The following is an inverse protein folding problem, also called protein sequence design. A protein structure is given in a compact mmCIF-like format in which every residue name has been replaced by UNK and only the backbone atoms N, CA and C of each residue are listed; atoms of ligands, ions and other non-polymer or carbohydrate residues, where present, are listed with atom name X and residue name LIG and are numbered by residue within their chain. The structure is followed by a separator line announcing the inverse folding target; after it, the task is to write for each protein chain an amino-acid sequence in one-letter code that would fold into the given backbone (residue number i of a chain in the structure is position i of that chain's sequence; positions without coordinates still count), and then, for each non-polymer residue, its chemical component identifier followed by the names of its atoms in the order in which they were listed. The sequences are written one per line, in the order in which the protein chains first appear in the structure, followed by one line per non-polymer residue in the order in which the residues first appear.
data_IF_753406871038
#
_entry.id   IF_753406871038
#
_cell.length_a   1.000
_cell.length_b   1.000
_cell.length_c   1.000
_cell.angle_alpha   90.00
_cell.angle_beta   90.00
_cell.angle_gamma   90.00
#
_symmetry.space_group_name_H-M   'P 1'
#
loop_
_entity.id
_entity.type
_entity.pdbx_description
1 polymer ?
#
# COMPACT_ATOMS: atom_id res chain seq x y z
N UNK A 1 -7.01 -21.17 12.61
CA UNK A 1 -7.20 -20.36 10.91
C UNK A 1 -7.27 -18.90 10.83
N UNK A 2 -6.91 -18.78 9.63
CA UNK A 2 -7.12 -17.05 8.95
C UNK A 2 -8.31 -16.57 8.98
N UNK A 3 -9.32 -17.44 8.76
CA UNK A 3 -10.50 -17.03 8.83
C UNK A 3 -10.94 -16.40 10.52
N UNK A 4 -10.88 -17.44 11.43
CA UNK A 4 -11.15 -17.26 12.35
C UNK A 4 -10.26 -16.08 12.85
N UNK A 5 -9.16 -15.68 12.82
CA UNK A 5 -8.64 -13.92 13.08
C UNK A 5 -9.13 -12.84 12.32
N UNK A 6 -9.36 -13.13 11.08
CA UNK A 6 -10.08 -12.13 10.41
C UNK A 6 -11.26 -11.81 10.76
N UNK A 7 -12.25 -12.80 10.79
CA UNK A 7 -13.77 -12.57 11.21
C UNK A 7 -14.12 -12.44 12.31
N UNK A 8 -12.88 -12.63 13.54
CA UNK A 8 -12.97 -12.54 15.02
C UNK A 8 -12.09 -11.55 15.44
N UNK A 9 -11.19 -10.86 14.87
CA UNK A 9 -10.27 -9.65 15.11
C UNK A 9 -10.30 -8.58 14.29
N UNK A 10 -9.28 -8.74 13.08
CA UNK A 10 -9.12 -7.68 12.38
C UNK A 10 -10.42 -7.19 11.62
N UNK A 11 -11.42 -7.93 11.04
CA UNK A 11 -12.57 -7.29 10.55
C UNK A 11 -13.65 -6.12 11.39
N UNK A 12 -13.59 -6.99 12.91
CA UNK A 12 -14.19 -5.73 14.09
C UNK A 12 -13.39 -4.67 14.35
N UNK A 13 -12.07 -4.82 14.50
CA UNK A 13 -11.08 -3.70 14.53
C UNK A 13 -11.27 -2.74 13.67
N UNK A 14 -11.67 -3.05 12.54
CA UNK A 14 -11.55 -2.06 11.23
C UNK A 14 -12.79 -1.24 11.11
N UNK A 15 -13.38 -1.63 12.26
CA UNK A 15 -15.16 -0.56 12.16
C UNK A 15 -14.62 0.86 13.59
N UNK A 16 -13.43 0.56 14.17
CA UNK A 16 -13.44 1.43 14.98
C UNK A 16 -13.10 2.30 14.35
N UNK A 17 -13.09 3.70 14.78
CA UNK A 17 -13.07 5.44 14.60
C UNK A 17 -11.18 5.30 14.40
N UNK A 18 -10.68 5.85 13.51
CA UNK A 18 -9.36 6.06 13.40
C UNK A 18 -8.26 6.59 14.56
N UNK A 19 -9.26 7.41 15.07
CA UNK A 19 -8.69 7.75 16.38
C UNK A 19 -8.21 6.80 17.53
N UNK A 20 -8.74 6.05 17.69
CA UNK A 20 -8.75 4.83 19.03
C UNK A 20 -7.76 3.69 17.85
N UNK A 21 -7.78 3.55 16.60
CA UNK A 21 -6.66 3.01 15.70
C UNK A 21 -5.33 3.29 15.89
N UNK A 22 -5.27 4.36 16.05
CA UNK A 22 -4.21 5.30 16.48
C UNK A 22 -3.04 5.26 17.84
N UNK A 23 -4.04 5.21 19.03
CA UNK A 23 -4.26 4.84 20.39
C UNK A 23 -3.32 3.87 19.72
N UNK A 24 -3.22 2.14 19.69
CA UNK A 24 -3.22 1.21 19.09
C UNK A 24 -2.33 1.38 18.60
N UNK A 25 -2.03 2.02 17.58
CA UNK A 25 -0.28 1.85 16.82
C UNK A 25 0.50 2.55 17.81
N UNK A 26 0.04 3.85 18.77
CA UNK A 26 1.18 3.72 19.84
C UNK A 26 1.60 2.51 20.88
N UNK A 27 0.96 1.60 20.91
CA UNK A 27 1.18 0.43 21.76
C UNK A 27 2.24 -0.77 20.99
N UNK A 28 1.25 -0.60 19.82
CA UNK A 28 2.59 -1.22 18.36
C UNK A 28 3.80 -0.81 18.52
N UNK A 29 3.94 0.56 18.54
CA UNK A 29 5.21 1.33 18.41
C UNK A 29 6.05 1.37 19.70
N UNK A 30 5.91 1.10 20.28
CA UNK A 30 6.50 0.95 22.08
C UNK A 30 6.85 -0.32 22.05
N UNK A 31 6.05 -1.38 21.70
CA UNK A 31 5.96 -3.02 21.48
C UNK A 31 7.39 -3.40 20.50
N UNK A 32 6.96 -2.78 19.31
CA UNK A 32 8.22 -2.44 18.54
C UNK A 32 10.13 -1.97 19.05
N UNK A 33 9.55 -0.87 19.24
CA UNK A 33 10.73 -0.27 20.24
C UNK A 33 11.47 -1.23 21.29
N UNK A 34 10.62 -1.72 21.78
CA UNK A 34 11.44 -2.36 23.50
C UNK A 34 10.98 -4.05 23.27
N UNK A 35 9.60 -4.53 23.39
CA UNK A 35 10.08 -6.38 23.32
C UNK A 35 10.19 -6.70 22.54
N UNK A 36 9.45 -6.42 20.58
CA UNK A 36 9.90 -6.92 19.95
C UNK A 36 10.17 -6.32 18.47
N UNK A 37 11.61 -6.11 18.71
CA UNK A 37 12.25 -4.96 17.72
C UNK A 37 12.20 -5.40 16.08
N UNK A 38 10.95 -5.59 15.55
CA UNK A 38 10.34 -6.35 14.32
C UNK A 38 11.48 -5.97 13.39
N UNK A 39 12.32 -7.06 12.73
CA UNK A 39 13.40 -6.61 11.70
C UNK A 39 14.43 -5.76 11.94
N UNK A 40 14.79 -5.17 13.10
CA UNK A 40 15.79 -4.66 13.60
C UNK A 40 17.18 -4.50 12.82
N UNK A 41 17.75 -5.92 12.88
CA UNK A 41 19.00 -5.85 12.02
C UNK A 41 18.67 -5.70 10.63
N UNK A 42 17.65 -5.95 9.93
CA UNK A 42 17.96 -5.56 8.60
C UNK A 42 17.24 -3.92 8.22
N UNK A 43 16.67 -3.45 9.30
CA UNK A 43 16.36 -2.14 9.42
C UNK A 43 17.80 -1.44 9.53
N UNK A 44 18.56 -1.66 10.49
CA UNK A 44 19.90 -1.18 10.60
C UNK A 44 20.90 -1.25 9.79
N UNK A 45 21.11 -2.48 8.86
CA UNK A 45 21.74 -2.71 7.94
C UNK A 45 21.52 -1.41 6.62
N UNK A 46 20.38 -1.29 6.13
CA UNK A 46 19.70 -0.84 4.99
C UNK A 46 19.70 0.61 5.42
N UNK A 47 19.79 1.08 6.70
CA UNK A 47 20.10 2.48 7.10
C UNK A 47 21.50 2.68 6.96
N UNK A 48 22.53 2.00 7.29
CA UNK A 48 24.01 1.84 7.11
C UNK A 48 24.37 2.56 5.62
N UNK A 49 23.71 1.51 4.89
CA UNK A 49 23.53 1.49 3.32
C UNK A 49 22.90 3.08 2.99
N UNK A 50 21.91 3.52 3.42
CA UNK A 50 20.95 4.54 2.34
C UNK A 50 21.63 5.57 3.08
N UNK A 51 22.81 5.39 3.84
CA UNK A 51 22.77 6.79 5.62
C UNK A 51 24.30 6.73 6.02
N UNK A 52 25.33 6.54 4.59
CA UNK A 52 26.32 5.83 5.54
C UNK A 52 27.20 7.18 6.34
N UNK A 53 26.83 8.35 6.11
CA UNK A 53 27.46 9.56 6.59
C UNK A 53 27.08 10.08 7.67
N UNK A 54 25.68 9.38 8.09
CA UNK A 54 25.07 9.48 9.68
C UNK A 54 25.41 8.92 10.77
N UNK A 55 25.20 9.26 11.86
CA UNK A 55 26.00 8.82 13.06
C UNK A 55 24.87 7.68 13.11
N UNK A 56 25.21 6.62 14.34
CA UNK A 56 24.95 5.78 15.33
C UNK A 56 23.38 6.40 15.91
N UNK A 57 23.63 7.07 16.08
CA UNK A 57 22.41 7.93 17.16
C UNK A 57 21.33 8.67 16.07
N UNK A 58 22.08 9.32 15.05
CA UNK A 58 20.93 9.43 14.08
C UNK A 58 20.19 8.53 13.33
N UNK A 59 20.87 7.32 13.24
CA UNK A 59 20.33 6.13 12.49
C UNK A 59 19.52 5.48 13.32
N UNK A 60 19.85 5.29 14.77
CA UNK A 60 18.67 5.00 15.45
C UNK A 60 17.66 6.02 15.56
N UNK A 61 17.72 7.25 15.35
CA UNK A 61 16.22 7.68 15.49
C UNK A 61 15.11 7.43 14.29
N UNK A 62 16.16 7.26 13.06
CA UNK A 62 15.29 6.90 11.77
C UNK A 62 14.68 5.69 11.86
N UNK A 63 15.21 4.71 12.33
CA UNK A 63 14.64 3.40 12.85
C UNK A 63 13.45 3.87 13.93
N UNK A 64 13.50 4.69 14.83
CA UNK A 64 12.11 4.50 15.77
C UNK A 64 11.45 5.24 15.33
N UNK A 65 11.66 6.21 14.59
CA UNK A 65 10.36 6.98 13.43
C UNK A 65 9.95 6.13 12.61
N UNK A 66 10.71 5.21 11.65
CA UNK A 66 9.91 3.98 11.00
C UNK A 66 9.15 3.16 11.84
N UNK A 67 9.55 3.07 13.07
CA UNK A 67 8.77 2.29 13.80
C UNK A 67 7.33 2.73 14.26
N UNK A 68 7.48 3.95 14.40
CA UNK A 68 6.05 5.27 14.28
C UNK A 68 5.18 4.58 13.12
N UNK A 69 5.57 4.87 12.07
CA UNK A 69 5.31 5.28 10.88
C UNK A 69 4.72 3.67 10.50
N UNK A 70 5.46 2.85 10.94
CA UNK A 70 5.11 1.21 10.23
C UNK A 70 3.95 0.69 11.04
N UNK A 71 3.57 1.21 12.38
CA UNK A 71 2.44 0.85 13.09
C UNK A 71 1.66 1.71 13.14
N UNK A 72 1.57 3.02 12.36
CA UNK A 72 0.73 3.98 11.86
C UNK A 72 0.24 2.94 10.87
N UNK A 73 0.91 2.61 9.65
CA UNK A 73 0.87 1.97 8.45
C UNK A 73 -0.41 0.73 8.95
N UNK A 74 0.09 -0.45 9.97
CA UNK A 74 -0.57 -1.42 9.65
C UNK A 74 -1.54 -1.50 10.39
N UNK A 75 -2.38 -0.27 11.48
CA UNK A 75 -3.50 0.42 11.51
C UNK A 75 -4.52 0.69 10.72
N UNK A 76 -4.51 1.44 9.93
CA UNK A 76 -4.61 1.98 8.53
C UNK A 76 -5.23 1.14 7.30
N UNK A 77 -3.91 0.09 7.69
CA UNK A 77 -4.30 -1.43 6.56
C UNK A 77 -5.50 -1.96 7.11
N UNK A 78 -5.48 -1.96 8.40
CA UNK A 78 -6.37 -2.92 9.03
C UNK A 78 -8.10 -1.77 8.52
N UNK A 79 -8.07 -0.60 8.92
CA UNK A 79 -8.88 0.39 8.67
C UNK A 79 -9.63 0.81 6.95
N UNK A 80 -8.76 -0.09 6.04
CA UNK A 80 -8.95 0.30 4.65
C UNK A 80 -9.77 -0.84 4.24
N UNK A 81 -9.83 -1.80 5.19
CA UNK A 81 -11.38 -2.82 5.16
C UNK A 81 -12.55 -2.52 5.23
N UNK A 82 -12.73 -1.35 5.98
CA UNK A 82 -14.30 -1.06 6.50
C UNK A 82 -14.34 0.74 6.09
N UNK A 83 -13.43 1.45 5.75
CA UNK A 83 -13.68 2.57 5.26
C UNK A 83 -14.36 2.93 4.76
N UNK A 84 -14.96 4.19 4.55
CA UNK A 84 -16.13 4.41 3.15
C UNK A 84 -14.89 5.26 2.32
N UNK A 85 -16.02 5.08 0.89
CA UNK A 85 -15.18 6.13 -0.59
C UNK A 85 -14.78 7.34 -0.21
N UNK A 86 -15.75 8.17 0.86
CA UNK A 86 -15.46 9.34 1.08
C UNK A 86 -14.37 9.54 2.45
N UNK A 87 -14.29 8.73 3.16
CA UNK A 87 -13.58 8.95 4.19
C UNK A 87 -12.16 8.93 3.74
N UNK A 88 -11.85 7.56 2.78
CA UNK A 88 -10.89 7.50 2.03
C UNK A 88 -10.48 8.71 0.87
N UNK A 89 -10.97 9.02 0.59
CA UNK A 89 -11.19 10.00 -0.54
C UNK A 89 -10.71 11.74 0.06
N UNK A 90 -10.71 11.85 1.40
CA UNK A 90 -10.83 12.89 2.42
C UNK A 90 -9.21 12.92 2.94
N UNK A 91 -8.16 11.72 2.80
CA UNK A 91 -7.30 11.48 3.10
C UNK A 91 -6.41 11.10 1.80
N UNK A 92 -6.99 10.88 0.94
CA UNK A 92 -6.29 10.36 -0.68
C UNK A 92 -7.02 11.33 -1.89
N UNK A 93 -6.52 12.87 -1.32
CA UNK A 93 -6.90 13.66 -2.31
C UNK A 93 -5.53 13.95 -3.31
N UNK A 94 -5.68 14.49 -4.80
CA UNK A 94 -5.35 15.19 -5.43
C UNK A 94 -4.75 16.69 -5.60
N UNK A 95 -3.59 16.76 -5.29
CA UNK A 95 -2.93 18.07 -4.71
C UNK A 95 -3.33 19.06 -6.44
N UNK A 96 -2.89 18.06 -7.47
CA UNK A 96 -2.73 19.32 -8.53
C UNK A 96 -3.94 18.30 -10.04
N UNK A 97 -5.04 18.17 -9.15
CA UNK A 97 -6.38 17.78 -9.99
C UNK A 97 -6.75 18.23 -11.39
N UNK A 98 -6.07 19.85 -12.12
CA UNK A 98 -5.67 20.13 -13.10
C UNK A 98 -5.27 18.74 -14.72
N UNK A 99 -4.00 18.41 -13.97
CA UNK A 99 -2.85 17.78 -14.42
C UNK A 99 -3.68 15.99 -14.81
N UNK A 100 -4.73 15.84 -13.96
CA UNK A 100 -5.60 14.72 -14.00
C UNK A 100 -6.55 14.94 -15.44
N UNK A 101 -7.16 15.78 -15.45
CA UNK A 101 -8.18 16.48 -16.65
C UNK A 101 -7.57 16.73 -18.03
N UNK A 102 -5.93 17.04 -17.77
CA UNK A 102 -5.28 17.30 -19.32
C UNK A 102 -4.97 15.51 -19.51
N UNK A 103 -4.73 14.60 -18.89
CA UNK A 103 -4.40 13.52 -18.77
C UNK A 103 -5.77 12.28 -19.34
N UNK A 104 -6.45 12.79 -18.93
CA UNK A 104 -7.87 12.06 -19.22
C UNK A 104 -8.34 12.65 -20.94
N UNK A 105 -8.20 14.28 -20.72
CA UNK A 105 -8.32 14.69 -22.55
C UNK A 105 -7.72 13.84 -23.88
N UNK A 106 -6.35 13.60 -22.83
CA UNK A 106 -5.70 12.54 -24.41
C UNK A 106 -6.33 11.15 -24.79
N UNK A 107 -7.06 10.70 -23.82
CA UNK A 107 -8.01 9.50 -24.30
C UNK A 107 -7.30 8.33 -24.77
N UNK A 108 -5.90 8.18 -23.64
CA UNK A 108 -5.04 6.96 -24.73
C UNK A 108 -4.69 6.14 -23.22
N UNK A 109 -4.75 5.18 -22.75
CA UNK A 109 -3.73 3.78 -21.96
C UNK A 109 -3.08 5.24 -20.54
N UNK A 110 -3.25 5.02 -19.71
CA UNK A 110 -2.53 5.80 -18.55
C UNK A 110 -1.95 4.79 -17.76
N UNK A 111 -0.48 4.52 -17.42
CA UNK A 111 0.41 4.02 -17.10
C UNK A 111 0.77 5.11 -15.40
N UNK A 112 0.17 4.91 -14.31
CA UNK A 112 0.60 5.06 -13.17
C UNK A 112 1.77 4.40 -12.44
N UNK A 113 2.62 4.97 -12.39
CA UNK A 113 3.76 4.40 -11.55
C UNK A 113 4.39 4.78 -9.97
N UNK A 114 4.22 4.13 -9.16
CA UNK A 114 4.74 4.33 -7.62
C UNK A 114 5.15 3.74 -7.06
N UNK A 115 5.21 4.05 -6.14
CA UNK A 115 6.18 2.97 -5.52
C UNK A 115 5.69 2.80 -3.65
N UNK A 116 6.31 1.95 -3.21
CA UNK A 116 5.84 1.13 -1.89
C UNK A 116 6.14 2.53 -0.34
N UNK A 117 5.83 3.41 -1.00
CA UNK A 117 6.06 4.69 -0.27
C UNK A 117 4.64 5.26 0.38
N UNK A 118 4.41 5.39 1.51
CA UNK A 118 3.28 5.80 2.34
C UNK A 118 2.06 5.00 2.45
N UNK A 119 1.15 5.43 2.42
CA UNK A 119 0.01 4.02 2.43
C UNK A 119 -0.36 3.64 0.95
N UNK A 120 0.18 3.19 0.70
CA UNK A 120 0.19 2.86 -1.21
C UNK A 120 -1.21 2.10 -1.00
N UNK A 121 -1.54 0.97 -0.27
CA UNK A 121 -3.13 0.51 -0.23
C UNK A 121 -4.32 1.43 0.41
N UNK A 122 -4.09 2.83 0.55
CA UNK A 122 -5.07 3.57 0.41
C UNK A 122 -4.92 4.25 -1.27
N UNK A 123 -4.06 4.54 -1.85
CA UNK A 123 -3.69 5.03 -3.11
C UNK A 123 -4.55 3.75 -4.42
N UNK A 124 -4.31 2.51 -3.91
CA UNK A 124 -4.40 1.39 -4.92
C UNK A 124 -6.15 1.26 -4.25
N UNK A 125 -6.63 1.29 -3.26
CA UNK A 125 -7.87 1.44 -3.42
C UNK A 125 -8.92 2.54 -3.65
N UNK A 126 -8.46 3.73 -3.60
CA UNK A 126 -9.15 4.81 -3.87
C UNK A 126 -8.73 4.95 -5.80
N UNK A 127 -7.39 4.89 -6.24
CA UNK A 127 -6.95 5.00 -7.42
C UNK A 127 -8.79 5.18 -8.35
N UNK A 128 -9.14 4.13 -9.09
CA UNK A 128 -10.35 3.83 -9.92
C UNK A 128 -11.74 5.12 -9.18
N UNK A 129 -11.63 6.05 -8.00
CA UNK A 129 -12.41 7.35 -7.93
C UNK A 129 -12.02 8.09 -8.29
N UNK A 130 -10.89 8.07 -9.40
CA UNK A 130 -10.19 9.56 -9.69
C UNK A 130 -10.36 9.48 -11.01
N UNK A 131 -10.80 8.13 -11.73
CA UNK A 131 -10.75 7.88 -13.23
C UNK A 131 -12.04 7.42 -13.77
N UNK A 132 -12.78 7.89 -15.01
CA UNK A 132 -13.76 6.93 -15.40
C UNK A 132 -13.64 5.73 -16.01
N UNK A 133 -12.34 5.68 -16.83
CA UNK A 133 -11.78 4.68 -17.40
C UNK A 133 -11.69 3.52 -16.64
N UNK A 134 -11.76 2.18 -17.42
CA UNK A 134 -10.99 0.92 -16.21
C UNK A 134 -9.96 1.23 -15.85
N UNK A 135 -9.97 0.95 -14.34
CA UNK A 135 -8.92 0.49 -13.61
C UNK A 135 -8.21 -0.31 -13.47
N UNK A 136 -7.00 -0.33 -13.42
CA UNK A 136 -6.27 -1.81 -13.02
C UNK A 136 -5.00 -1.59 -12.31
N UNK A 137 -4.84 -2.52 -11.00
CA UNK A 137 -3.83 -2.57 -10.13
C UNK A 137 -2.68 -4.01 -10.85
N UNK A 138 -1.58 -3.45 -11.05
CA UNK A 138 -0.34 -5.09 -11.46
C UNK A 138 -0.09 -5.39 -9.57
N UNK A 139 -0.34 -6.65 -9.36
CA UNK A 139 0.29 -7.27 -7.87
C UNK A 139 0.61 -8.31 -8.43
N UNK A 140 1.36 -9.33 -7.37
CA UNK A 140 1.77 -10.27 -6.98
C UNK A 140 0.66 -10.84 -5.85
N UNK A 141 0.11 -12.24 -5.79
CA UNK A 141 -0.95 -13.08 -5.39
C UNK A 141 -0.17 -13.02 -3.95
N UNK A 142 -0.85 -13.27 -2.29
CA UNK A 142 -0.43 -13.85 -1.48
C UNK A 142 0.22 -15.51 -1.69
N UNK A 143 0.63 -15.90 -0.85
CA UNK A 143 1.16 -17.42 -0.65
C UNK A 143 -0.33 -17.84 -0.18
N UNK A 144 -1.24 -16.82 0.70
CA UNK A 144 -1.89 -17.92 1.53
C UNK A 144 -3.22 -17.47 0.75
N UNK A 145 -3.81 -18.76 0.12
CA UNK A 145 -5.46 -18.16 -0.78
C UNK A 145 -6.46 -17.50 0.02
N UNK A 146 -6.76 -17.50 1.57
CA UNK A 146 -7.90 -16.76 1.93
C UNK A 146 -7.25 -15.01 2.32
N UNK A 147 -6.08 -15.08 2.89
CA UNK A 147 -5.59 -13.92 2.67
C UNK A 147 -5.43 -12.67 1.29
N UNK A 148 -5.05 -14.05 0.57
CA UNK A 148 -5.13 -13.29 -0.81
C UNK A 148 -6.45 -12.78 -1.54
N UNK A 149 -7.51 -13.57 -1.36
CA UNK A 149 -8.89 -13.31 -1.27
C UNK A 149 -9.41 -12.19 -0.79
N UNK A 150 -9.15 -12.03 0.64
CA UNK A 150 -9.46 -10.73 1.49
C UNK A 150 -8.83 -9.51 1.05
N UNK A 151 -7.50 -9.56 0.34
CA UNK A 151 -6.77 -8.55 -0.17
C UNK A 151 -7.37 -8.06 -1.73
N UNK A 152 -7.57 -9.11 -1.74
CA UNK A 152 -8.18 -8.79 -3.45
C UNK A 152 -9.38 -7.71 -3.36
N UNK A 153 -10.59 -8.59 -2.66
CA UNK A 153 -11.76 -7.71 -2.10
C UNK A 153 -11.27 -6.35 -1.80
N UNK A 154 -10.87 -6.59 -0.76
CA UNK A 154 -10.36 -4.97 -0.60
C UNK A 154 -9.95 -4.07 -1.29
N UNK A 155 -8.78 -4.41 -2.61
CA UNK A 155 -8.42 -3.24 -3.06
C UNK A 155 -9.46 -2.91 -4.44
N UNK A 156 -10.74 -4.40 -4.91
CA UNK A 156 -11.45 -3.84 -5.90
C UNK A 156 -12.55 -3.12 -5.13
N UNK A 157 -12.62 -2.39 -3.72
CA UNK A 157 -14.03 -1.93 -3.20
C UNK A 157 -14.93 -1.14 -3.83
N UNK A 158 -14.05 -0.32 -4.47
CA UNK A 158 -14.16 0.87 -5.00
C UNK A 158 -14.46 0.94 -6.97
N UNK A 159 -14.24 -0.37 -7.19
CA UNK A 159 -13.87 -0.23 -8.78
C UNK A 159 -12.81 -0.51 -9.57
N UNK A 160 -11.49 -0.75 -8.55
CA UNK A 160 -10.27 -0.93 -8.89
C UNK A 160 -10.55 -2.10 -9.43
N UNK A 161 -9.74 -3.51 -10.45
CA UNK A 161 -9.89 -4.68 -11.11
C UNK A 161 -8.33 -4.77 -10.32
N UNK A 162 -7.72 -5.96 -9.64
CA UNK A 162 -6.42 -6.94 -9.45
C UNK A 162 -6.23 -7.62 -10.47
N UNK A 163 -5.13 -7.47 -10.80
CA UNK A 163 -4.61 -8.24 -12.44
C UNK A 163 -3.42 -8.87 -11.70
N UNK A 164 -3.04 -10.11 -12.06
CA UNK A 164 -1.77 -10.86 -11.77
C UNK A 164 -0.98 -10.36 -12.08
N UNK A 165 0.57 -10.57 -11.96
CA UNK A 165 1.31 -9.89 -12.74
C UNK A 165 2.12 -10.57 -13.71
N UNK A 166 1.60 -12.18 -13.52
CA UNK A 166 2.15 -13.02 -14.91
C UNK A 166 1.31 -13.02 -15.81
N UNK A 167 0.09 -12.12 -15.45
CA UNK A 167 -1.23 -11.64 -16.84
C UNK A 167 -1.46 -10.38 -17.17
N UNK A 168 -0.33 -9.21 -16.71
CA UNK A 168 -0.59 -7.90 -16.47
C UNK A 168 -1.10 -7.67 -18.17
N UNK A 169 -0.85 -8.36 -19.24
CA UNK A 169 -1.41 -8.14 -20.67
C UNK A 169 -3.10 -7.90 -20.39
N UNK A 170 -4.02 -8.62 -19.33
CA UNK A 170 -5.24 -8.35 -19.52
C UNK A 170 -5.31 -6.79 -18.68
N UNK A 171 -4.58 -6.06 -17.89
CA UNK A 171 -5.04 -4.82 -17.95
C UNK A 171 -5.04 -3.93 -18.69
N UNK A 172 -4.15 -4.40 -20.26
CA UNK A 172 -4.69 -3.31 -20.95
C UNK A 172 -5.44 -3.46 -22.37
N UNK A 173 -6.29 -5.02 -22.40
CA UNK A 173 -7.09 -5.11 -23.37
C UNK A 173 -8.56 -4.37 -23.29
N UNK A 174 -8.82 -3.60 -22.19
CA UNK A 174 -9.85 -2.60 -22.26
C UNK A 174 -9.52 -1.17 -22.56
N UNK A 175 -10.58 -0.91 -23.41
CA UNK A 175 -10.48 0.90 -23.84
C UNK A 175 -9.71 1.56 -23.16
N UNK A 176 -8.26 2.20 -23.62
CA UNK A 176 -7.94 3.39 -22.54
C UNK A 176 -7.72 2.84 -21.03
N UNK A 177 -7.44 2.04 -20.55
CA UNK A 177 -7.10 1.47 -18.85
C UNK A 177 -6.19 2.83 -18.52
N UNK A 178 -6.71 2.43 -16.93
CA UNK A 178 -5.90 3.03 -16.11
C UNK A 178 -4.86 1.81 -15.20
N UNK A 179 -3.72 1.74 -15.11
CA UNK A 179 -3.16 0.81 -14.82
C UNK A 179 -2.15 1.18 -14.11
N UNK A 180 -2.18 0.71 -12.65
CA UNK A 180 -1.33 1.33 -11.58
C UNK A 180 -0.17 0.06 -11.59
N UNK A 181 0.91 0.24 -11.28
CA UNK A 181 2.03 -0.83 -10.70
C UNK A 181 2.87 0.26 -9.91
N UNK A 182 3.21 -0.68 -8.64
CA UNK A 182 4.23 -0.28 -8.15
C UNK A 182 5.73 -0.63 -8.47
N UNK A 183 6.47 0.13 -8.92
CA UNK A 183 8.22 -0.24 -9.81
C UNK A 183 9.17 0.57 -8.86
N UNK A 184 9.15 0.24 -7.66
CA UNK A 184 10.68 0.57 -6.19
C UNK A 184 11.08 -0.63 -6.19
N UNK A 185 10.90 -1.78 -6.47
CA UNK A 185 11.46 -3.15 -6.41
C UNK A 185 12.22 -3.95 -7.37
N UNK A 186 13.38 -3.80 -7.11
CA UNK A 186 14.17 -4.49 -7.85
C UNK A 186 13.57 -5.88 -8.37
N UNK A 187 13.73 -6.54 -9.65
CA UNK A 187 13.49 -8.00 -9.97
C UNK A 187 14.01 -9.10 -8.87
N UNK A 188 13.67 -10.27 -9.12
CA UNK A 188 14.92 -11.11 -8.38
C UNK A 188 16.05 -11.89 -9.26
N UNK A 189 15.48 -11.28 -10.54
CA UNK A 189 17.23 -11.40 -11.05
C UNK A 189 17.44 -10.62 -12.09
N UNK A 190 18.76 -9.99 -11.96
CA UNK A 190 19.10 -8.74 -13.12
C UNK A 190 18.71 -9.26 -14.67
N UNK A 191 18.94 -11.16 -14.98
CA UNK A 191 18.34 -11.59 -16.40
C UNK A 191 16.94 -11.37 -16.42
N UNK A 192 16.11 -10.99 -15.79
CA UNK A 192 14.78 -10.31 -16.24
C UNK A 192 14.75 -9.26 -16.11
N UNK A 193 15.30 -8.73 -15.80
CA UNK A 193 15.44 -6.94 -16.59
C UNK A 193 15.72 -6.74 -18.71
N UNK A 194 15.07 -5.41 -19.00
CA UNK A 194 15.64 -5.16 -19.82
C UNK A 194 16.42 -3.73 -19.74
N UNK A 195 17.32 -3.89 -20.09
CA UNK A 195 18.11 -2.67 -20.31
C UNK A 195 18.40 -2.14 -21.47
#
# INVERSE_FOLDING_TARGET
SGALLYYGLVLPLSYLPLRILYVLADFLFILFCTLLPYRKRVIDQNLQIAFPNQSNEERKQIRKDFYRYFADLLVESVKNLSISKKQLLERMHLENPEILEEIKALNKPILLVAGHYNNWEWLITAQASWFEQPSYGIGMPLSHPFWNQKLTERRERFGLKVVHAQNYQEAFEAKNPVVLVLADQAPSSPTECLW
#
